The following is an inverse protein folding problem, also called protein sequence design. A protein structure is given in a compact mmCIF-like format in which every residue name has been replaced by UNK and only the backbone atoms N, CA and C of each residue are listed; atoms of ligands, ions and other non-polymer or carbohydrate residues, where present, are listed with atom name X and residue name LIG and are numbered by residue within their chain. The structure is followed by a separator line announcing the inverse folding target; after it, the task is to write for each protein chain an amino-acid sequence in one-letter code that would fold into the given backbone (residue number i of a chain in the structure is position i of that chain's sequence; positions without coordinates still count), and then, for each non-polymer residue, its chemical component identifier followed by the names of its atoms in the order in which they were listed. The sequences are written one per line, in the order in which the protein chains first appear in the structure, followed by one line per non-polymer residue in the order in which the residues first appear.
data_IF_457174275990
#
_entry.id   IF_457174275990
#
_cell.length_a   1.000
_cell.length_b   1.000
_cell.length_c   1.000
_cell.angle_alpha   90.00
_cell.angle_beta   90.00
_cell.angle_gamma   90.00
#
_symmetry.space_group_name_H-M   'P 1'
#
loop_
_entity.id
_entity.type
_entity.pdbx_description
1 polymer ?
#
# COMPACT_ATOMS: atom_id res chain seq x y z
N UNK A 1 4.48 21.08 17.27
CA UNK A 1 3.25 19.55 17.04
C UNK A 1 2.73 20.07 15.83
N UNK A 2 1.91 21.31 15.55
CA UNK A 2 0.90 21.62 14.58
C UNK A 2 1.60 21.62 12.93
N UNK A 3 3.14 21.96 13.12
CA UNK A 3 3.77 22.09 11.85
C UNK A 3 4.06 21.32 11.18
N UNK A 4 4.30 19.90 11.66
CA UNK A 4 4.47 18.40 11.12
C UNK A 4 3.29 17.41 10.86
N UNK A 5 2.04 17.78 11.22
CA UNK A 5 0.53 17.31 10.55
C UNK A 5 0.50 18.45 9.45
N UNK A 6 0.45 19.43 9.97
CA UNK A 6 0.35 20.64 8.43
C UNK A 6 0.77 20.08 7.49
N UNK A 7 2.21 19.17 7.25
CA UNK A 7 2.99 19.22 6.06
C UNK A 7 2.31 18.19 5.68
N UNK A 8 2.31 17.25 6.83
CA UNK A 8 1.74 15.82 5.98
C UNK A 8 0.36 15.65 5.03
N UNK A 9 -0.16 16.72 5.48
CA UNK A 9 -2.30 17.05 5.20
C UNK A 9 -1.80 18.14 4.12
N UNK A 10 -1.02 18.70 3.78
CA UNK A 10 -0.44 20.12 3.12
C UNK A 10 -1.04 19.62 1.26
N UNK A 11 -1.89 20.25 0.87
CA UNK A 11 -1.86 19.60 -0.76
C UNK A 11 -2.63 20.70 -1.77
N UNK A 12 -2.40 20.25 -3.21
CA UNK A 12 -3.31 21.21 -4.35
C UNK A 12 -4.35 21.03 -4.49
N UNK A 13 -5.34 21.15 -5.00
CA UNK A 13 -6.68 20.64 -5.93
C UNK A 13 -6.27 19.82 -6.99
N UNK A 14 -5.54 18.95 -7.23
CA UNK A 14 -5.24 18.28 -8.43
C UNK A 14 -5.86 16.90 -8.68
N UNK A 15 -6.28 16.45 -9.60
CA UNK A 15 -6.97 15.76 -9.84
C UNK A 15 -6.23 14.74 -10.20
N UNK A 16 -5.16 14.16 -11.04
CA UNK A 16 -4.14 13.66 -10.82
C UNK A 16 -3.82 12.76 -9.44
N UNK A 17 -3.57 13.43 -8.61
CA UNK A 17 -3.55 12.55 -7.03
C UNK A 17 -4.70 11.84 -6.97
N UNK A 18 -5.71 12.39 -7.04
CA UNK A 18 -6.99 11.51 -6.76
C UNK A 18 -7.15 10.17 -7.47
N UNK A 19 -6.45 10.41 -9.29
CA UNK A 19 -6.30 8.84 -10.12
C UNK A 19 -5.48 8.38 -9.56
N UNK A 20 -3.97 8.66 -9.18
CA UNK A 20 -3.09 8.08 -8.75
C UNK A 20 -3.48 7.10 -6.84
N UNK A 21 -4.18 7.75 -6.19
CA UNK A 21 -4.81 7.13 -5.03
C UNK A 21 -5.55 6.37 -5.26
N UNK A 22 -7.01 6.50 -5.81
CA UNK A 22 -7.68 5.36 -6.61
C UNK A 22 -7.37 4.68 -6.69
N UNK A 23 -6.25 4.35 -8.55
CA UNK A 23 -5.80 3.51 -8.54
C UNK A 23 -4.92 2.94 -7.63
N UNK A 24 -4.24 2.92 -6.91
CA UNK A 24 -3.08 2.57 -6.09
C UNK A 24 -3.87 2.30 -4.79
N UNK A 25 -5.38 2.81 -4.34
CA UNK A 25 -5.87 2.16 -3.46
C UNK A 25 -6.84 0.90 -3.13
N UNK A 26 -7.58 1.38 -4.34
CA UNK A 26 -8.71 0.55 -5.03
C UNK A 26 -7.67 -1.32 -5.35
N UNK A 27 -6.63 -1.08 -6.11
CA UNK A 27 -5.54 -2.32 -6.54
C UNK A 27 -5.47 -2.70 -4.92
N UNK A 28 -4.25 -1.95 -4.09
CA UNK A 28 -3.83 -3.15 -2.72
C UNK A 28 -5.31 -3.19 -2.06
N UNK A 29 -6.21 -3.00 -1.47
CA UNK A 29 -7.49 -3.01 -1.14
C UNK A 29 -7.92 -4.30 -0.74
N UNK A 30 -7.84 -4.83 -2.01
CA UNK A 30 -8.13 -6.38 -1.73
C UNK A 30 -7.06 -7.45 -1.27
N UNK A 31 -5.96 -6.83 -0.92
CA UNK A 31 -5.03 -7.27 -0.37
C UNK A 31 -4.95 -7.22 1.20
N UNK A 32 -5.24 -6.33 1.19
CA UNK A 32 -5.52 -5.64 3.42
C UNK A 32 -6.49 -6.35 3.29
N UNK A 33 -7.80 -6.68 2.42
CA UNK A 33 -9.23 -7.53 2.71
C UNK A 33 -8.67 -8.72 3.31
N UNK A 34 -7.64 -9.49 2.08
CA UNK A 34 -7.07 -10.22 2.16
C UNK A 34 -6.57 -11.05 4.08
N UNK A 35 -5.09 -10.48 3.85
CA UNK A 35 -4.81 -10.20 5.58
C UNK A 35 -5.79 -10.09 6.63
N UNK A 36 -6.60 -9.16 6.23
CA UNK A 36 -7.36 -8.64 7.98
C UNK A 36 -8.95 -9.94 7.47
N UNK A 37 -9.53 -9.49 7.02
CA UNK A 37 -11.12 -10.43 6.56
C UNK A 37 -11.24 -11.55 5.99
N UNK A 38 -9.92 -12.00 5.29
CA UNK A 38 -10.02 -13.78 4.72
C UNK A 38 -11.21 -13.18 3.53
N UNK A 39 -11.06 -12.20 2.83
CA UNK A 39 -11.90 -12.29 1.28
C UNK A 39 -10.88 -12.43 0.33
N UNK A 40 -11.46 -12.22 -1.01
CA UNK A 40 -10.50 -12.72 -1.73
C UNK A 40 -9.60 -13.84 -1.80
N UNK A 41 -10.17 -14.98 -0.86
CA UNK A 41 -8.85 -16.35 -0.92
C UNK A 41 -8.38 -16.03 0.18
N UNK A 42 -8.32 -15.07 0.64
CA UNK A 42 -7.14 -15.01 2.05
C UNK A 42 -7.57 -15.57 3.32
N UNK A 43 -5.89 -15.85 4.16
CA UNK A 43 -6.41 -16.23 5.19
C UNK A 43 -7.28 -15.53 6.84
N UNK A 44 -7.20 -14.32 6.32
CA UNK A 44 -7.50 -13.25 7.45
C UNK A 44 -6.31 -13.32 8.74
N UNK A 45 -6.69 -12.42 9.65
CA UNK A 45 -5.78 -11.55 10.69
C UNK A 45 -5.03 -12.92 11.10
N UNK A 46 -5.59 -14.00 12.10
CA UNK A 46 -5.41 -14.50 12.98
C UNK A 46 -4.21 -15.39 12.07
N UNK A 47 -4.56 -16.40 10.58
CA UNK A 47 -3.27 -16.71 10.18
C UNK A 47 -2.22 -16.27 9.57
N UNK A 48 -2.79 -14.91 9.00
CA UNK A 48 -2.02 -14.05 8.54
C UNK A 48 -0.74 -13.89 9.28
N UNK A 49 -1.09 -13.74 10.13
CA UNK A 49 -0.55 -13.17 11.74
C UNK A 49 0.89 -14.21 12.36
N UNK A 50 -0.03 -15.40 12.14
CA UNK A 50 0.99 -16.68 12.43
C UNK A 50 1.72 -17.21 11.48
N UNK A 51 1.09 -17.02 10.27
CA UNK A 51 2.35 -17.00 8.65
C UNK A 51 3.45 -16.30 9.17
N UNK A 52 3.25 -14.80 9.85
CA UNK A 52 4.38 -13.85 9.71
C UNK A 52 5.13 -13.97 10.52
N UNK A 53 4.63 -14.55 11.50
CA UNK A 53 5.67 -14.43 12.95
C UNK A 53 6.39 -16.28 13.03
N UNK A 54 5.42 -16.81 13.01
CA UNK A 54 5.56 -18.75 13.11
C UNK A 54 6.59 -19.00 11.41
N UNK A 55 6.16 -18.66 10.45
CA UNK A 55 7.01 -19.09 9.40
C UNK A 55 7.77 -18.45 8.33
N UNK A 56 7.17 -16.91 8.74
CA UNK A 56 9.08 -15.81 8.12
C UNK A 56 9.41 -15.51 9.78
N UNK A 57 9.28 -15.56 10.53
CA UNK A 57 10.02 -15.91 11.64
C UNK A 57 10.11 -13.77 12.42
N UNK A 58 8.88 -13.29 11.61
CA UNK A 58 8.97 -12.22 11.43
C UNK A 58 8.49 -11.81 13.58
N UNK A 59 9.02 -10.70 14.28
CA UNK A 59 8.35 -10.01 15.61
C UNK A 59 6.94 -9.38 15.24
N UNK A 60 6.28 -10.04 15.91
CA UNK A 60 4.87 -9.60 16.08
C UNK A 60 4.58 -7.52 15.54
N UNK A 61 5.56 -7.12 15.69
CA UNK A 61 5.51 -5.81 15.48
C UNK A 61 5.97 -5.33 14.15
N UNK A 62 6.73 -5.88 13.71
CA UNK A 62 6.94 -6.45 12.33
C UNK A 62 5.74 -6.94 11.55
N UNK A 63 5.24 -7.95 11.32
CA UNK A 63 4.24 -8.67 10.97
C UNK A 63 2.70 -7.68 10.76
N UNK A 64 2.49 -7.05 12.31
CA UNK A 64 1.26 -6.56 11.94
C UNK A 64 1.21 -5.58 10.54
N UNK A 65 2.66 -4.75 10.66
CA UNK A 65 3.04 -3.97 9.44
C UNK A 65 2.09 -3.58 8.27
N UNK A 66 2.46 -4.52 7.67
CA UNK A 66 1.63 -5.00 6.37
C UNK A 66 0.49 -4.86 6.30
N UNK A 67 -0.01 -5.87 7.30
CA UNK A 67 -1.76 -5.80 7.43
C UNK A 67 -2.55 -4.67 7.47
N UNK A 68 -1.95 -3.61 8.38
CA UNK A 68 -2.02 -2.48 8.60
C UNK A 68 -2.14 -1.40 7.76
N UNK A 69 -0.77 -1.79 6.60
CA UNK A 69 -0.43 -0.79 5.99
C UNK A 69 -1.83 -1.15 4.57
N UNK A 70 -1.70 -2.29 3.95
CA UNK A 70 -2.67 -2.52 2.87
C UNK A 70 -3.96 -2.53 3.28
N UNK A 71 -4.91 -2.81 4.56
CA UNK A 71 -5.93 -2.38 4.87
C UNK A 71 -6.15 -0.64 4.78
N UNK A 72 -5.62 -0.32 5.92
CA UNK A 72 -5.49 1.23 6.52
C UNK A 72 -4.82 2.17 5.31
N UNK A 73 -4.16 1.77 4.79
CA UNK A 73 -3.17 2.75 3.87
C UNK A 73 -4.49 2.43 2.79
N UNK A 74 -4.70 1.48 2.30
CA UNK A 74 -5.57 1.53 1.14
C UNK A 74 -6.54 2.38 0.98
N UNK A 75 -7.97 2.27 2.35
CA UNK A 75 -8.44 3.03 2.87
C UNK A 75 -8.26 4.91 2.79
N UNK A 76 -7.03 4.93 3.45
CA UNK A 76 -6.54 6.21 3.52
C UNK A 76 -6.02 6.63 2.25
N UNK A 77 -5.33 5.72 1.49
CA UNK A 77 -5.57 6.36 -0.21
C UNK A 77 -6.87 6.57 -0.78
N UNK A 78 -7.69 5.62 -0.82
CA UNK A 78 -8.92 6.24 -1.29
C UNK A 78 -9.70 7.10 -0.86
N UNK A 79 -9.66 7.40 0.63
CA UNK A 79 -10.09 8.46 0.91
C UNK A 79 -9.84 10.04 1.13
N UNK A 80 -7.77 9.80 0.73
CA UNK A 80 -7.29 10.61 0.75
C UNK A 80 -7.11 11.44 1.87
N UNK A 81 -7.18 10.57 3.00
CA UNK A 81 -6.63 10.70 4.38
C UNK A 81 -5.06 10.23 4.96
N UNK A 82 -4.49 11.48 5.37
CA UNK A 82 -3.31 10.78 5.70
C UNK A 82 -2.69 10.44 4.19
N UNK A 83 -2.61 10.97 3.23
CA UNK A 83 -2.09 10.60 1.82
C UNK A 83 -0.93 9.59 2.00
N UNK A 84 0.33 10.99 2.46
CA UNK A 84 1.54 10.62 2.41
C UNK A 84 2.06 9.50 3.21
N UNK A 85 1.42 9.49 4.38
CA UNK A 85 1.56 8.17 5.32
C UNK A 85 0.73 7.03 4.70
N UNK A 86 -0.05 7.22 4.12
CA UNK A 86 -0.69 6.29 3.37
C UNK A 86 -0.19 5.42 2.06
N UNK A 87 0.50 5.90 1.24
CA UNK A 87 1.25 5.69 0.14
C UNK A 87 3.07 4.97 0.45
N UNK A 88 3.38 6.01 1.83
CA UNK A 88 4.57 5.50 2.46
C UNK A 88 4.27 4.30 2.97
N UNK A 89 3.42 3.72 3.43
CA UNK A 89 3.02 2.35 4.44
C UNK A 89 2.78 1.13 2.70
N UNK A 90 2.10 1.96 1.79
CA UNK A 90 1.90 1.08 1.12
C UNK A 90 2.94 0.61 0.02
N UNK A 91 3.73 1.65 -0.01
CA UNK A 91 5.16 1.81 -0.84
C UNK A 91 6.05 0.50 -0.11
N UNK A 92 6.34 0.85 0.88
CA UNK A 92 6.91 -0.13 1.39
C UNK A 92 6.87 -1.38 1.68
N UNK A 93 5.48 -1.86 1.81
CA UNK A 93 5.27 -2.97 1.80
C UNK A 93 5.27 -3.43 0.35
N UNK A 94 5.31 -2.92 -0.94
CA UNK A 94 5.16 -2.98 -2.14
C UNK A 94 6.83 -3.27 -1.88
N UNK A 95 7.59 -2.49 -1.97
CA UNK A 95 9.27 -2.66 -1.90
C UNK A 95 9.80 -3.97 -1.53
N UNK A 96 9.33 -4.17 -0.69
CA UNK A 96 9.85 -5.39 0.73
C UNK A 96 9.33 -6.55 -0.30
N UNK A 97 7.95 -6.49 -0.28
CA UNK A 97 7.49 -8.12 -1.53
C UNK A 97 8.74 -7.77 -2.53
N UNK A 98 8.43 -6.75 -2.92
CA UNK A 98 9.13 -7.44 -4.57
C UNK A 98 10.33 -7.79 -4.07
N UNK A 99 11.45 -7.27 -3.50
CA UNK A 99 12.62 -7.75 -3.47
C UNK A 99 12.95 -9.17 -2.35
N UNK A 100 11.99 -9.33 -1.57
CA UNK A 100 12.36 -10.50 -0.61
C UNK A 100 11.38 -11.83 -1.40
N UNK A 101 10.41 -11.76 -2.27
CA UNK A 101 9.33 -12.45 -2.65
C UNK A 101 9.06 -12.50 -4.31
N UNK A 102 9.40 -11.37 -5.13
CA UNK A 102 9.31 -11.69 -6.45
C UNK A 102 10.41 -11.55 -7.42
N UNK A 103 11.46 -10.54 -7.09
CA UNK A 103 12.54 -10.26 -7.67
C UNK A 103 13.62 -11.42 -8.03
N UNK A 104 13.38 -13.17 -7.47
CA UNK A 104 13.81 -14.15 -8.35
C UNK A 104 12.83 -14.31 -9.07
N UNK A 105 11.93 -14.18 -9.40
CA UNK A 105 11.04 -14.52 -10.38
C UNK A 105 11.74 -13.80 -11.60
N UNK A 106 11.94 -12.96 -11.66
CA UNK A 106 12.80 -12.10 -12.72
C UNK A 106 11.75 -10.73 -13.23
N UNK A 107 11.33 -9.93 -14.27
CA UNK A 107 10.74 -9.04 -14.21
C UNK A 107 9.27 -9.22 -14.44
N UNK A 108 8.96 -10.01 -15.61
CA UNK A 108 7.50 -9.94 -15.88
C UNK A 108 6.67 -10.95 -14.79
N UNK A 109 5.57 -9.97 -15.24
CA UNK A 109 4.33 -11.16 -14.29
C UNK A 109 3.94 -12.31 -15.27
N UNK A 110 3.64 -13.37 -13.87
CA UNK A 110 3.84 -14.82 -14.66
C UNK A 110 1.98 -15.59 -15.30
N UNK A 111 1.47 -14.16 -16.17
CA UNK A 111 0.15 -14.15 -16.65
C UNK A 111 -0.41 -15.49 -17.33
N UNK A 112 0.60 -15.92 -17.88
CA UNK A 112 0.27 -17.51 -18.26
C UNK A 112 0.82 -18.75 -17.78
N UNK A 113 1.01 -18.34 -16.22
CA UNK A 113 1.30 -19.63 -15.44
C UNK A 113 2.76 -20.24 -15.69
N UNK A 114 3.51 -20.05 -16.89
CA UNK A 114 4.66 -20.96 -17.24
C UNK A 114 5.85 -20.67 -16.29
N UNK A 115 5.84 -19.59 -15.31
CA UNK A 115 7.06 -19.47 -14.37
C UNK A 115 7.03 -19.97 -13.08
N UNK A 116 7.77 -19.66 -11.86
CA UNK A 116 7.70 -20.35 -10.96
C UNK A 116 7.15 -19.12 -10.00
N UNK A 117 6.77 -18.06 -10.39
CA UNK A 117 6.15 -17.16 -9.56
C UNK A 117 5.88 -15.56 -10.45
N UNK A 118 5.19 -14.63 -9.47
CA UNK A 118 5.09 -13.60 -10.30
C UNK A 118 6.59 -12.72 -10.39
N UNK A 119 6.84 -11.62 -11.60
CA UNK A 119 7.49 -11.01 -11.84
C UNK A 119 7.40 -9.92 -10.83
N UNK A 120 8.71 -8.67 -11.50
CA UNK A 120 8.55 -7.21 -10.65
C UNK A 120 7.91 -6.19 -11.21
N UNK A 121 7.30 -6.45 -12.56
CA UNK A 121 6.70 -5.38 -13.23
C UNK A 121 5.81 -4.34 -12.71
N UNK A 122 4.65 -5.26 -11.72
CA UNK A 122 3.91 -4.59 -11.35
C UNK A 122 4.40 -3.60 -10.07
N UNK A 123 5.05 -4.28 -9.65
CA UNK A 123 5.74 -3.54 -7.97
C UNK A 123 6.19 -2.76 -8.70
N UNK A 124 6.88 -1.93 -9.56
CA UNK A 124 7.28 -0.99 -9.91
C UNK A 124 6.38 0.23 -10.22
N UNK A 125 5.09 -0.19 -11.22
CA UNK A 125 3.84 0.89 -11.00
C UNK A 125 3.82 1.02 -9.75
N UNK A 126 3.43 0.07 -8.59
CA UNK A 126 2.73 0.79 -7.43
C UNK A 126 3.56 1.29 -6.69
N UNK A 127 4.96 1.17 -6.57
CA UNK A 127 6.30 1.97 -6.16
C UNK A 127 6.24 3.61 -6.19
N UNK A 128 6.21 3.26 -7.79
CA UNK A 128 6.32 5.06 -8.44
C UNK A 128 4.59 5.75 -8.13
N UNK A 129 3.47 4.92 -8.27
CA UNK A 129 2.62 5.59 -7.87
C UNK A 129 2.45 5.93 -6.31
N UNK A 130 3.34 5.50 -5.61
CA UNK A 130 3.25 5.46 -3.93
C UNK A 130 4.49 6.93 -3.97
N UNK A 131 5.22 6.96 -4.67
CA UNK A 131 6.65 7.73 -4.15
C UNK A 131 5.62 9.39 -5.29
N UNK A 132 4.96 9.02 -6.26
CA UNK A 132 4.27 10.39 -6.52
C UNK A 132 3.27 10.96 -5.39
N UNK A 133 2.81 10.49 -5.19
CA UNK A 133 1.48 10.36 -3.98
C UNK A 133 2.30 11.25 -2.64
N UNK A 134 3.76 10.02 -2.28
CA UNK A 134 4.13 11.45 -1.06
C UNK A 134 4.82 11.98 -1.52
N UNK A 135 4.95 12.87 -2.59
CA UNK A 135 5.32 13.82 -2.94
C UNK A 135 4.52 14.97 -3.48
N UNK A 136 3.19 14.66 -4.06
CA UNK A 136 2.05 15.66 -4.16
C UNK A 136 0.98 15.72 -3.53
N UNK A 137 0.80 14.55 -2.38
CA UNK A 137 -0.17 14.49 -1.33
C UNK A 137 -1.25 14.36 -1.79
N UNK A 138 -2.69 14.54 -0.96
CA UNK A 138 -4.09 14.11 -1.04
C UNK A 138 -4.79 14.70 -2.54
N UNK A 139 -4.02 15.81 -3.28
CA UNK A 139 -4.99 16.07 -4.66
C UNK A 139 -6.35 16.23 -4.34
N UNK A 140 -7.19 16.81 -5.10
CA UNK A 140 -8.84 16.89 -5.19
C UNK A 140 -9.65 16.03 -4.21
N UNK A 141 -10.39 15.96 -4.03
CA UNK A 141 -11.93 15.51 -3.06
C UNK A 141 -10.57 14.63 -2.08
N UNK A 142 -9.71 14.85 -1.35
CA UNK A 142 -8.90 14.43 -0.03
C UNK A 142 -9.46 14.88 1.35
N UNK A 143 -9.70 13.81 2.34
CA UNK A 143 -9.74 14.49 3.29
C UNK A 143 -8.58 15.18 4.00
N UNK A 144 -7.73 15.35 3.97
CA UNK A 144 -6.57 16.12 4.01
C UNK A 144 -6.81 17.55 3.46
N UNK A 145 -6.97 17.31 1.97
CA UNK A 145 -7.25 18.98 1.75
C UNK A 145 -8.33 19.63 2.65
N UNK A 146 -9.48 19.01 3.09
CA UNK A 146 -10.64 19.44 3.73
C UNK A 146 -10.19 19.61 5.43
N UNK A 147 -9.16 19.33 5.75
CA UNK A 147 -8.40 19.52 6.68
C UNK A 147 -7.18 20.66 6.38
N UNK A 148 -6.51 20.73 5.61
CA UNK A 148 -5.27 21.47 5.25
C UNK A 148 -6.02 23.20 5.15
N UNK A 149 -7.08 23.38 5.16
CA UNK A 149 -7.84 24.99 5.44
C UNK A 149 -7.04 25.89 6.37
#
# INVERSE_FOLDING_TARGET
MKKIISKLIQTTPEYSSLIMRLALGIMILPHGLQKTLGLFGGNGFAKTLEYFTNVEGFPIFIAVLPILAESFGALGLIFGCLTRISAFGVGAVMLVAMITQHLSHGFFMNWYGTQAGEGIEFFILAIGLSAALIIKGGGALSIDRKLSI
#
